data_IF_557083519112
#
_entry.id   IF_557083519112
#
_cell.length_a   1.000
_cell.length_b   1.000
_cell.length_c   1.000
_cell.angle_alpha   90.00
_cell.angle_beta   90.00
_cell.angle_gamma   90.00
#
_symmetry.space_group_name_H-M   'P 1'
#
loop_
_entity.id
_entity.type
_entity.pdbx_description
1 polymer ?
#
# COMPACT_ATOMS: atom_id res chain seq x y z
N UNK A 1 -67.22 6.32 -37.18
CA UNK A 1 -66.86 6.52 -35.90
C UNK A 1 -65.73 5.96 -34.64
N UNK A 2 -64.26 5.51 -35.51
CA UNK A 2 -63.43 4.58 -34.91
C UNK A 2 -62.33 4.61 -35.35
N UNK A 3 -61.96 6.13 -36.06
CA UNK A 3 -60.61 6.14 -36.12
C UNK A 3 -60.37 7.11 -34.93
N UNK A 4 -60.34 7.54 -34.36
CA UNK A 4 -60.37 9.26 -33.48
C UNK A 4 -60.00 8.80 -31.94
N UNK A 5 -59.98 7.47 -31.94
CA UNK A 5 -59.62 5.96 -30.46
C UNK A 5 -58.52 5.79 -30.46
N UNK A 6 -58.24 5.42 -31.61
CA UNK A 6 -56.68 4.87 -31.78
C UNK A 6 -55.52 5.69 -31.85
N UNK A 7 -55.82 6.92 -31.98
CA UNK A 7 -54.61 8.12 -32.02
C UNK A 7 -54.67 8.66 -30.89
N UNK A 8 -55.75 8.42 -29.58
CA UNK A 8 -55.55 9.14 -28.46
C UNK A 8 -54.52 8.31 -27.64
N UNK A 9 -55.26 7.09 -27.69
CA UNK A 9 -54.42 6.23 -27.23
C UNK A 9 -52.97 6.06 -27.48
N UNK A 10 -52.71 5.95 -28.58
CA UNK A 10 -51.08 5.91 -28.86
C UNK A 10 -50.33 7.15 -28.64
N UNK A 11 -51.21 8.31 -28.75
CA UNK A 11 -50.17 9.62 -27.96
C UNK A 11 -49.86 9.19 -26.87
N UNK A 12 -50.92 8.71 -26.15
CA UNK A 12 -50.93 9.21 -24.30
C UNK A 12 -50.02 7.72 -23.94
N UNK A 13 -49.46 6.88 -24.52
CA UNK A 13 -48.57 5.69 -24.29
C UNK A 13 -47.28 6.31 -24.57
N UNK A 14 -47.62 7.03 -25.99
CA UNK A 14 -45.92 8.03 -26.45
C UNK A 14 -45.72 8.47 -25.54
N UNK A 15 -46.62 9.78 -24.30
CA UNK A 15 -46.66 10.64 -23.79
C UNK A 15 -46.06 10.33 -22.15
N UNK A 16 -46.50 9.02 -21.83
CA UNK A 16 -46.46 8.05 -20.82
C UNK A 16 -44.98 7.52 -20.78
N UNK A 17 -44.56 7.29 -21.96
CA UNK A 17 -43.26 6.79 -22.17
C UNK A 17 -42.46 7.68 -22.25
N UNK A 18 -42.15 9.12 -22.57
CA UNK A 18 -41.54 10.15 -22.37
C UNK A 18 -41.37 10.78 -20.81
N UNK A 19 -42.46 10.45 -20.19
CA UNK A 19 -42.23 10.52 -19.32
C UNK A 19 -41.93 9.93 -17.79
N UNK A 20 -41.79 8.37 -18.55
CA UNK A 20 -40.26 7.88 -17.60
C UNK A 20 -38.96 8.45 -18.25
N UNK A 21 -38.72 9.30 -18.57
CA UNK A 21 -37.19 10.16 -18.69
C UNK A 21 -36.91 10.31 -17.34
N UNK A 22 -35.94 9.12 -17.60
CA UNK A 22 -34.80 8.95 -15.92
C UNK A 22 -34.74 10.09 -15.17
N UNK A 23 -35.64 9.41 -13.83
CA UNK A 23 -34.78 10.09 -12.75
C UNK A 23 -33.55 9.46 -12.61
N UNK A 24 -32.52 10.29 -13.39
CA UNK A 24 -31.18 10.16 -13.02
C UNK A 24 -31.05 10.88 -11.85
N UNK A 25 -31.07 9.45 -10.69
CA UNK A 25 -31.00 10.71 -9.22
C UNK A 25 -29.08 10.78 -9.26
N UNK A 26 -28.84 12.57 -9.71
CA UNK A 26 -27.40 12.85 -9.88
C UNK A 26 -27.03 11.92 -8.50
N UNK A 27 -25.95 11.57 -8.68
CA UNK A 27 -25.10 10.76 -7.62
C UNK A 27 -24.36 11.68 -6.89
N UNK A 28 -24.56 12.34 -5.85
CA UNK A 28 -23.67 12.68 -4.89
C UNK A 28 -21.98 12.14 -5.10
N UNK A 29 -21.38 13.24 -5.62
CA UNK A 29 -19.77 12.79 -5.34
C UNK A 29 -19.11 12.56 -4.53
N UNK A 30 -18.52 11.92 -3.80
CA UNK A 30 -17.35 11.94 -2.29
C UNK A 30 -16.05 12.50 -2.71
N UNK A 31 -15.66 13.52 -2.09
CA UNK A 31 -14.16 13.71 -2.03
C UNK A 31 -13.53 13.71 -1.22
N UNK A 32 -12.31 13.22 -1.22
CA UNK A 32 -11.15 13.48 0.03
C UNK A 32 -10.81 15.12 -0.01
N UNK A 33 -11.53 15.55 1.63
CA UNK A 33 -11.35 16.70 2.28
C UNK A 33 -10.27 16.83 3.40
N UNK A 34 -9.31 17.46 2.91
CA UNK A 34 -7.63 17.79 4.03
C UNK A 34 -7.00 18.97 3.58
N UNK A 35 -6.28 19.29 4.70
CA UNK A 35 -5.67 20.26 4.44
C UNK A 35 -4.50 19.80 5.19
N UNK A 36 -2.82 19.59 4.35
CA UNK A 36 -1.55 19.34 5.12
C UNK A 36 -1.12 20.15 6.03
N UNK A 37 -1.67 20.97 6.31
CA UNK A 37 -1.16 22.12 7.40
C UNK A 37 -1.84 21.50 8.85
N UNK A 38 -2.27 20.63 8.49
CA UNK A 38 -3.02 19.93 10.00
C UNK A 38 -3.29 18.54 9.83
N UNK A 39 -3.47 17.99 8.32
CA UNK A 39 -3.12 16.38 8.43
C UNK A 39 -2.05 16.08 7.89
N UNK A 40 -1.03 15.55 8.13
CA UNK A 40 -0.13 14.89 7.06
C UNK A 40 -0.09 13.56 6.34
N UNK A 41 -1.40 13.03 6.47
CA UNK A 41 -1.78 12.35 5.52
C UNK A 41 -2.84 12.57 4.31
N UNK A 42 -2.80 14.11 4.49
CA UNK A 42 -3.74 15.25 3.22
C UNK A 42 -2.40 14.54 1.53
N UNK A 43 -1.49 14.62 2.05
CA UNK A 43 -0.60 14.57 1.20
C UNK A 43 -0.54 13.13 0.32
N UNK A 44 -1.08 12.19 1.41
CA UNK A 44 -1.09 10.89 1.00
C UNK A 44 -1.97 10.04 0.60
N UNK A 45 -2.78 11.59 0.27
CA UNK A 45 -4.29 10.73 -0.16
C UNK A 45 -5.13 9.57 0.57
N UNK A 46 -4.53 8.72 1.55
CA UNK A 46 -5.16 8.01 2.06
C UNK A 46 -6.31 7.60 3.44
N UNK A 47 -7.33 9.01 3.07
CA UNK A 47 -8.22 9.48 3.72
C UNK A 47 -9.89 8.92 2.99
N UNK A 48 -10.50 8.27 3.38
CA UNK A 48 -11.89 8.04 3.19
C UNK A 48 -12.62 9.48 2.52
N UNK A 49 -13.02 9.35 1.49
CA UNK A 49 -14.20 10.54 0.65
C UNK A 49 -15.01 10.89 1.66
N UNK A 50 -15.62 11.78 1.59
CA UNK A 50 -16.68 12.10 2.27
C UNK A 50 -17.54 13.02 1.14
N UNK A 51 -18.82 12.92 0.92
CA UNK A 51 -19.93 13.21 0.52
C UNK A 51 -20.00 15.09 0.11
N UNK A 52 -20.20 15.13 -1.47
CA UNK A 52 -19.97 16.70 -1.59
C UNK A 52 -21.76 17.32 -1.67
N UNK A 53 -21.71 18.66 -0.92
CA UNK A 53 -22.97 19.02 -0.78
C UNK A 53 -24.03 18.91 -2.26
N UNK A 54 -23.29 19.39 -3.21
CA UNK A 54 -24.14 19.68 -4.39
C UNK A 54 -24.27 18.44 -5.31
N UNK A 55 -24.93 18.01 -5.89
CA UNK A 55 -25.14 16.54 -6.95
C UNK A 55 -24.70 16.51 -7.95
N UNK A 56 -23.76 17.97 -8.98
CA UNK A 56 -23.14 17.80 -9.78
C UNK A 56 -21.45 18.58 -9.63
N UNK A 57 -21.29 18.08 -8.05
CA UNK A 57 -19.83 18.76 -7.71
C UNK A 57 -18.48 18.15 -8.29
N UNK A 58 -17.65 18.69 -8.14
CA UNK A 58 -16.14 18.27 -8.38
C UNK A 58 -15.16 17.58 -7.20
N UNK A 59 -14.22 16.63 -7.40
CA UNK A 59 -13.34 17.10 -6.17
C UNK A 59 -12.33 17.84 -6.86
N UNK A 60 -11.75 18.46 -6.08
CA UNK A 60 -10.29 19.33 -6.66
C UNK A 60 -9.89 18.91 -5.84
N UNK A 61 -8.01 19.25 -5.88
CA UNK A 61 -6.78 19.16 -4.73
C UNK A 61 -5.76 20.46 -5.99
N UNK A 62 -5.25 21.75 -4.39
CA UNK A 62 -4.61 22.27 -5.13
C UNK A 62 -3.87 22.64 -4.05
N UNK A 63 -2.04 23.34 -4.24
CA UNK A 63 -1.42 24.37 -3.40
C UNK A 63 -1.89 25.80 -3.02
N UNK A 64 -2.48 25.96 -2.09
CA UNK A 64 -2.45 27.23 -1.39
C UNK A 64 -1.90 27.68 0.09
N UNK A 65 -1.40 28.70 0.16
CA UNK A 65 -0.25 29.26 1.24
C UNK A 65 0.24 27.78 1.19
N UNK A 66 1.19 27.10 0.48
CA UNK A 66 2.12 25.78 0.88
C UNK A 66 1.72 24.91 1.32
N UNK A 67 0.44 24.57 1.64
CA UNK A 67 -0.59 23.57 1.68
C UNK A 67 -1.24 22.80 1.01
N UNK A 68 -1.11 21.57 0.96
CA UNK A 68 -2.06 21.21 0.07
C UNK A 68 -2.96 21.07 0.29
N UNK A 69 -4.38 21.08 -0.01
CA UNK A 69 -5.78 21.51 -0.06
C UNK A 69 -6.84 20.44 -0.91
N UNK A 70 -7.63 19.24 -0.56
CA UNK A 70 -8.11 18.86 -1.08
C UNK A 70 -9.73 18.87 -0.41
N UNK A 71 -10.60 18.77 -1.33
CA UNK A 71 -12.27 19.12 -0.91
C UNK A 71 -13.25 18.79 -2.39
N UNK A 72 -14.40 19.32 -2.22
CA UNK A 72 -15.14 19.62 -3.38
C UNK A 72 -15.29 21.36 -3.78
N UNK A 73 -15.33 21.22 -4.95
CA UNK A 73 -15.15 22.15 -5.63
C UNK A 73 -15.85 23.22 -5.69
N UNK A 74 -17.44 23.18 -4.97
CA UNK A 74 -18.67 24.21 -4.80
C UNK A 74 -17.85 24.75 -3.49
N UNK A 75 -16.90 23.96 -2.44
CA UNK A 75 -17.03 24.47 -1.32
C UNK A 75 -15.44 25.76 -1.55
N UNK A 76 -15.30 25.85 -2.39
CA UNK A 76 -14.79 26.98 -2.65
C UNK A 76 -15.10 28.29 -3.43
N UNK A 77 -15.07 29.40 -2.69
CA UNK A 77 -15.40 30.33 -3.20
C UNK A 77 -15.49 31.06 -4.46
N UNK A 78 -16.22 31.79 -5.39
CA UNK A 78 -15.85 32.39 -6.59
C UNK A 78 -14.71 32.74 -6.69
N UNK A 79 -13.63 33.53 -6.28
CA UNK A 79 -12.45 34.09 -6.75
C UNK A 79 -11.63 32.46 -6.61
N UNK A 80 -11.32 31.75 -5.67
CA UNK A 80 -10.84 30.50 -5.75
C UNK A 80 -10.99 29.96 -7.15
N UNK A 81 -12.40 29.51 -6.95
CA UNK A 81 -13.13 28.76 -8.32
C UNK A 81 -12.26 29.35 -9.44
N UNK A 82 -12.62 31.11 -9.79
CA UNK A 82 -12.00 31.36 -10.97
C UNK A 82 -10.11 31.12 -10.67
N UNK A 83 -10.14 30.89 -10.58
CA UNK A 83 -7.94 30.87 -10.09
C UNK A 83 -7.62 29.37 -10.21
N UNK A 84 -8.63 28.34 -10.10
CA UNK A 84 -8.46 26.91 -9.78
C UNK A 84 -8.54 26.57 -11.43
N UNK A 85 -9.86 27.61 -11.82
CA UNK A 85 -9.92 27.00 -13.32
C UNK A 85 -9.08 27.66 -14.47
N UNK A 86 -7.91 28.73 -13.72
CA UNK A 86 -7.19 29.36 -14.70
C UNK A 86 -5.71 28.88 -14.64
N UNK A 87 -5.63 28.27 -13.66
CA UNK A 87 -3.89 27.93 -13.42
C UNK A 87 -2.99 26.56 -13.87
N UNK A 88 -3.18 26.16 -15.12
CA UNK A 88 -2.53 25.79 -15.36
C UNK A 88 -1.30 24.38 -14.88
N UNK A 89 -2.83 23.90 -13.75
CA UNK A 89 -2.25 22.42 -12.86
C UNK A 89 -1.75 22.71 -11.63
N UNK A 90 -1.99 24.06 -11.32
CA UNK A 90 -1.77 24.50 -9.81
C UNK A 90 -3.08 24.03 -8.91
N UNK A 91 -4.18 23.80 -9.90
CA UNK A 91 -5.03 23.34 -9.19
C UNK A 91 -6.26 22.19 -10.27
N UNK A 92 -6.36 21.14 -9.58
CA UNK A 92 -6.43 19.56 -10.37
C UNK A 92 -8.14 19.41 -9.92
N UNK A 93 -8.62 19.25 -11.05
CA UNK A 93 -9.96 19.20 -11.07
C UNK A 93 -10.54 17.82 -11.19
N UNK A 94 -11.58 16.88 -10.49
CA UNK A 94 -11.06 15.44 -11.18
C UNK A 94 -13.43 14.85 -11.21
N UNK A 95 -13.97 14.08 -11.99
CA UNK A 95 -15.26 14.16 -11.68
C UNK A 95 -15.86 12.95 -11.01
N UNK A 96 -15.03 12.12 -11.02
CA UNK A 96 -15.22 10.85 -9.92
C UNK A 96 -15.31 10.90 -8.48
N UNK A 97 -15.82 9.77 -7.54
CA UNK A 97 -16.05 9.42 -6.02
C UNK A 97 -14.60 9.33 -5.83
N UNK A 98 -13.63 9.93 -4.98
CA UNK A 98 -12.06 9.87 -4.41
C UNK A 98 -11.45 10.12 -5.65
N UNK A 99 -11.51 10.60 -6.34
CA UNK A 99 -10.66 11.16 -7.93
C UNK A 99 -9.22 12.02 -6.95
N UNK A 100 -9.72 12.66 -6.48
CA UNK A 100 -8.76 13.87 -5.93
C UNK A 100 -8.15 12.39 -5.11
N UNK A 101 -7.44 11.94 -5.28
CA UNK A 101 -6.46 10.82 -4.60
C UNK A 101 -4.88 10.57 -4.91
N UNK A 102 -4.56 11.37 -5.98
CA UNK A 102 -2.99 11.16 -6.71
C UNK A 102 -2.40 12.03 -5.55
N UNK A 103 -0.97 11.42 -5.30
CA UNK A 103 0.06 11.40 -4.47
C UNK A 103 0.57 12.49 -4.75
N UNK A 104 0.66 14.07 -4.10
CA UNK A 104 1.74 15.02 -4.44
C UNK A 104 3.10 15.11 -3.61
N UNK A 105 4.05 14.87 -3.83
CA UNK A 105 5.12 14.77 -3.16
C UNK A 105 5.42 16.21 -2.37
N UNK A 106 6.61 16.58 -2.09
CA UNK A 106 7.12 17.37 -1.35
C UNK A 106 8.58 17.40 -1.58
N UNK A 107 9.24 18.01 -2.73
CA UNK A 107 10.93 17.59 -3.11
C UNK A 107 11.83 18.91 -2.32
N UNK A 108 12.72 18.03 -2.31
CA UNK A 108 14.09 19.54 -2.04
C UNK A 108 14.44 20.09 -3.31
N UNK A 109 14.45 21.34 -3.65
CA UNK A 109 15.40 22.31 -4.66
C UNK A 109 16.48 23.12 -4.37
N UNK A 110 17.30 22.82 -5.28
CA UNK A 110 18.88 23.48 -5.07
C UNK A 110 19.57 23.01 -6.06
N UNK A 111 20.50 23.77 -6.55
CA UNK A 111 21.64 23.89 -7.63
C UNK A 111 22.89 23.99 -6.83
N UNK A 112 23.78 22.95 -6.84
CA UNK A 112 25.15 23.14 -6.16
C UNK A 112 25.91 24.31 -6.50
N UNK A 113 26.07 25.16 -7.59
CA UNK A 113 26.53 26.06 -7.99
C UNK A 113 25.95 27.08 -7.51
N UNK A 114 24.47 27.43 -6.92
CA UNK A 114 23.88 28.22 -6.15
C UNK A 114 23.73 28.49 -5.11
N UNK A 115 23.34 27.46 -5.08
CA UNK A 115 22.80 26.57 -3.51
C UNK A 115 24.09 26.25 -2.32
N UNK A 116 24.66 26.78 -1.23
CA UNK A 116 25.50 26.09 -0.60
C UNK A 116 24.90 24.00 0.36
N UNK A 117 25.54 23.45 -0.28
CA UNK A 117 25.33 22.01 0.33
C UNK A 117 24.58 21.19 -0.49
N UNK A 118 24.01 21.62 -1.49
CA UNK A 118 22.84 21.29 -2.45
C UNK A 118 23.92 19.25 -2.74
N UNK A 119 25.52 19.46 -2.54
CA UNK A 119 25.97 18.30 -2.94
C UNK A 119 25.89 17.15 -1.67
N UNK A 120 25.13 17.65 -0.74
CA UNK A 120 25.44 16.92 0.37
C UNK A 120 23.69 16.17 0.70
N UNK A 121 23.98 15.71 1.42
CA UNK A 121 22.78 14.47 1.71
C UNK A 121 21.65 15.08 2.23
N UNK A 122 20.28 15.59 1.71
CA UNK A 122 19.50 16.53 1.87
C UNK A 122 18.48 15.40 3.26
N UNK A 123 19.29 15.18 4.54
CA UNK A 123 18.82 14.07 5.33
C UNK A 123 17.17 14.86 6.23
N UNK A 124 16.81 16.63 6.36
CA UNK A 124 15.98 17.18 6.94
C UNK A 124 14.31 17.26 5.61
N UNK A 125 14.14 15.83 5.24
CA UNK A 125 12.72 16.41 4.14
C UNK A 125 11.38 17.54 4.63
N UNK A 126 11.53 17.83 6.28
CA UNK A 126 11.04 19.74 6.65
C UNK A 126 11.45 20.54 5.64
N UNK A 127 12.45 20.25 4.75
CA UNK A 127 13.02 21.71 4.28
C UNK A 127 12.77 21.82 2.74
N UNK A 128 12.01 19.90 2.24
CA UNK A 128 11.20 20.11 0.75
C UNK A 128 9.82 21.05 0.87
N UNK A 129 9.47 20.96 -0.15
CA UNK A 129 8.26 21.63 -0.77
C UNK A 129 7.87 21.12 -1.57
N UNK A 130 5.98 21.46 -1.68
CA UNK A 130 5.12 20.69 -2.84
C UNK A 130 5.61 21.44 -4.16
N UNK A 131 5.66 20.90 -4.88
CA UNK A 131 5.71 20.90 -6.28
C UNK A 131 4.18 21.85 -6.75
N UNK A 132 4.96 23.22 -7.20
CA UNK A 132 3.97 24.16 -7.59
C UNK A 132 2.46 23.67 -9.22
N UNK A 133 3.38 22.58 -9.62
CA UNK A 133 2.23 22.43 -10.55
C UNK A 133 2.51 20.57 -10.60
N UNK A 134 1.10 20.59 -10.19
CA UNK A 134 0.91 18.95 -11.13
C UNK A 134 0.50 18.35 -11.91
N UNK A 135 1.46 17.36 -12.72
CA UNK A 135 1.32 16.76 -14.29
C UNK A 135 0.88 15.16 -13.68
N UNK A 136 0.70 14.35 -14.57
CA UNK A 136 0.25 13.14 -14.27
C UNK A 136 1.70 12.35 -13.98
N UNK A 137 2.89 12.83 -14.30
CA UNK A 137 3.91 12.07 -13.61
C UNK A 137 4.71 13.13 -12.76
N UNK A 138 4.07 13.00 -11.16
CA UNK A 138 4.38 14.28 -10.28
C UNK A 138 5.59 13.13 -9.16
N UNK A 139 6.92 13.95 -9.56
CA UNK A 139 8.26 12.93 -8.70
C UNK A 139 9.02 14.34 -8.34
N UNK A 140 10.50 13.60 -7.77
CA UNK A 140 11.03 14.54 -7.26
C UNK A 140 12.64 14.18 -7.92
N UNK A 141 13.39 15.09 -8.60
CA UNK A 141 14.52 14.17 -8.98
C UNK A 141 15.24 14.92 -8.34
N UNK A 142 16.53 14.34 -8.70
CA UNK A 142 18.12 14.88 -8.24
C UNK A 142 18.78 14.22 -9.73
N UNK A 143 19.80 15.15 -10.11
CA UNK A 143 20.13 14.97 -11.55
C UNK A 143 21.64 15.58 -11.25
N UNK A 144 22.68 14.36 -11.64
CA UNK A 144 24.07 14.79 -11.82
C UNK A 144 24.75 14.81 -13.35
N UNK A 145 24.48 16.39 -13.41
CA UNK A 145 24.66 16.74 -15.08
C UNK A 145 26.19 17.47 -14.62
N UNK A 146 27.21 16.90 -15.34
CA UNK A 146 28.77 17.57 -15.99
C UNK A 146 29.03 17.67 -14.13
N UNK A 147 28.98 16.30 -13.47
CA UNK A 147 29.32 16.39 -12.15
C UNK A 147 28.96 18.06 -11.23
N UNK A 148 27.68 18.01 -11.23
CA UNK A 148 26.81 19.43 -10.72
C UNK A 148 25.22 19.00 -10.34
N UNK A 149 25.25 18.67 -9.18
CA UNK A 149 23.58 18.35 -8.86
C UNK A 149 22.99 19.17 -8.37
N UNK A 150 21.94 19.04 -9.21
CA UNK A 150 20.31 19.70 -9.51
C UNK A 150 19.25 18.80 -8.86
N UNK A 151 18.25 19.75 -8.05
CA UNK A 151 17.52 18.69 -6.85
C UNK A 151 16.18 19.78 -7.89
N UNK A 152 14.97 18.81 -7.37
CA UNK A 152 13.37 19.61 -7.72
C UNK A 152 12.39 18.69 -8.27
N UNK A 153 11.63 19.35 -8.42
CA UNK A 153 10.54 18.91 -9.37
C UNK A 153 10.27 18.50 -10.61
N UNK A 154 10.16 17.33 -11.49
CA UNK A 154 9.71 16.41 -12.36
C UNK A 154 9.25 17.60 -13.59
N UNK A 155 8.18 18.53 -12.76
CA UNK A 155 7.54 19.51 -13.66
C UNK A 155 8.82 20.74 -14.23
N UNK A 156 9.93 20.51 -13.50
CA UNK A 156 10.65 21.64 -13.97
C UNK A 156 12.17 21.01 -14.38
N UNK A 157 11.92 19.63 -14.97
CA UNK A 157 13.20 18.94 -15.39
C UNK A 157 12.57 17.25 -16.09
N UNK A 158 11.86 18.08 -17.07
CA UNK A 158 11.08 16.73 -17.65
C UNK A 158 11.98 15.69 -18.63
N UNK A 159 13.08 16.21 -18.78
CA UNK A 159 14.00 15.36 -19.59
C UNK A 159 14.86 14.46 -18.82
N UNK A 160 14.18 13.95 -16.96
CA UNK A 160 14.75 13.14 -16.16
C UNK A 160 13.83 12.04 -16.71
N UNK A 161 12.69 11.73 -17.32
CA UNK A 161 11.65 10.92 -17.67
C UNK A 161 13.00 9.64 -18.63
N UNK A 162 13.30 10.54 -19.76
CA UNK A 162 14.42 9.72 -20.36
C UNK A 162 15.77 9.48 -20.07
N UNK A 163 16.43 10.73 -19.61
CA UNK A 163 17.91 10.71 -19.42
C UNK A 163 18.28 9.57 -17.87
N UNK A 164 17.85 8.27 -18.15
CA UNK A 164 18.20 7.86 -16.84
C UNK A 164 19.13 7.76 -16.25
N UNK A 165 20.16 7.28 -16.92
CA UNK A 165 21.71 6.98 -16.33
C UNK A 165 22.19 8.74 -15.49
N UNK A 166 21.85 10.12 -15.67
CA UNK A 166 22.34 10.78 -14.79
C UNK A 166 20.76 11.23 -13.93
N UNK A 167 19.98 10.93 -13.44
CA UNK A 167 18.90 11.30 -13.18
C UNK A 167 18.26 10.29 -12.18
N UNK A 168 18.23 10.81 -10.96
CA UNK A 168 16.93 9.42 -9.78
C UNK A 168 15.52 10.14 -9.91
N UNK A 169 14.63 9.41 -9.95
CA UNK A 169 13.08 9.51 -9.63
C UNK A 169 12.90 9.15 -8.74
N UNK A 170 11.94 9.77 -7.55
CA UNK A 170 11.33 8.97 -6.76
C UNK A 170 9.95 9.93 -6.41
N UNK A 171 9.37 9.47 -5.81
CA UNK A 171 8.25 9.39 -5.11
C UNK A 171 7.66 9.68 -4.00
N UNK A 172 8.30 10.21 -2.83
CA UNK A 172 7.92 10.35 -1.46
C UNK A 172 8.45 11.81 -1.33
N UNK A 173 7.84 12.59 -0.15
CA UNK A 173 8.29 13.50 0.74
C UNK A 173 9.73 13.38 0.57
N UNK A 174 10.99 14.52 0.62
CA UNK A 174 11.96 14.48 0.05
C UNK A 174 12.94 13.48 0.21
N UNK A 175 11.98 13.00 -0.77
CA UNK A 175 12.81 11.23 -1.30
C UNK A 175 13.86 11.18 -2.01
N UNK A 176 14.28 12.79 -2.93
CA UNK A 176 15.50 13.04 -3.70
C UNK A 176 16.73 13.51 -2.56
N UNK A 177 17.21 13.25 -2.04
CA UNK A 177 17.73 12.96 -0.61
C UNK A 177 19.49 13.05 -0.77
N UNK A 178 19.73 11.38 -1.83
CA UNK A 178 21.07 11.30 -1.89
C UNK A 178 21.91 11.96 -2.06
N UNK A 179 23.07 11.90 -1.28
CA UNK A 179 24.31 13.32 -1.31
C UNK A 179 24.61 12.65 -2.52
N UNK A 180 25.96 14.00 -3.54
CA UNK A 180 26.50 13.76 -5.21
C UNK A 180 27.22 12.43 -5.08
N UNK A 181 27.66 11.52 -3.86
CA UNK A 181 28.30 10.66 -3.66
C UNK A 181 27.63 9.33 -3.60
N UNK A 182 26.76 9.88 -3.28
CA UNK A 182 25.09 8.71 -3.20
C UNK A 182 24.63 8.71 -4.71
N UNK A 183 24.68 9.34 -5.74
CA UNK A 183 23.64 9.47 -6.38
C UNK A 183 24.53 8.43 -7.85
N UNK A 184 24.59 6.93 -7.40
CA UNK A 184 25.83 6.35 -8.15
C UNK A 184 24.67 5.51 -9.03
N UNK A 185 25.13 4.86 -9.68
CA UNK A 185 24.34 3.56 -10.88
C UNK A 185 24.02 2.17 -9.29
N UNK A 186 22.87 2.13 -9.05
CA UNK A 186 22.28 1.07 -8.12
C UNK A 186 22.59 -0.16 -8.19
N UNK A 187 22.75 -1.28 -7.62
CA UNK A 187 22.97 -2.67 -7.71
C UNK A 187 21.82 -3.54 -6.84
N UNK A 188 20.96 -4.30 -7.92
CA UNK A 188 20.11 -4.57 -6.78
C UNK A 188 19.57 -6.51 -7.19
N UNK A 189 18.98 -6.98 -6.28
CA UNK A 189 18.77 -8.82 -6.49
C UNK A 189 17.61 -8.18 -7.21
N UNK A 190 17.12 -9.16 -9.00
CA UNK A 190 16.18 -8.99 -9.41
C UNK A 190 15.76 -10.32 -9.92
N UNK A 191 14.41 -10.54 -9.35
CA UNK A 191 14.06 -12.02 -9.68
C UNK A 191 12.25 -12.34 -9.17
N UNK A 192 11.46 -13.04 -10.21
CA UNK A 192 10.52 -13.37 -9.67
C UNK A 192 10.17 -14.88 -9.58
N UNK A 193 9.72 -15.35 -8.49
CA UNK A 193 9.63 -16.84 -8.34
C UNK A 193 9.31 -17.48 -7.05
N UNK A 194 9.93 -19.02 -7.09
CA UNK A 194 9.46 -19.90 -5.67
C UNK A 194 10.72 -20.45 -5.38
N UNK A 195 11.93 -19.78 -6.03
CA UNK A 195 13.30 -20.63 -5.82
C UNK A 195 13.56 -20.16 -5.07
N UNK A 196 14.53 -21.07 -4.25
CA UNK A 196 15.43 -20.18 -3.04
C UNK A 196 16.42 -19.30 -3.37
N UNK A 197 16.78 -19.09 -4.32
CA UNK A 197 17.84 -18.06 -4.91
C UNK A 197 17.05 -16.78 -4.90
N UNK A 198 15.80 -16.86 -5.35
CA UNK A 198 15.09 -15.57 -4.97
C UNK A 198 14.38 -15.03 -3.60
N UNK A 199 14.25 -16.11 -2.98
CA UNK A 199 13.25 -16.02 -1.44
C UNK A 199 14.21 -15.85 -0.78
N UNK A 200 15.83 -15.88 -0.80
CA UNK A 200 16.67 -15.56 0.30
C UNK A 200 17.60 -14.27 -0.49
N UNK A 201 17.22 -14.13 -1.55
CA UNK A 201 18.01 -13.11 -2.29
C UNK A 201 20.05 -13.15 -1.88
N UNK A 202 20.23 -14.14 -2.39
CA UNK A 202 21.70 -14.72 -1.20
C UNK A 202 22.60 -14.99 -2.77
N UNK A 203 22.22 -15.20 -4.18
CA UNK A 203 22.54 -15.84 -5.49
C UNK A 203 23.35 -14.22 -6.17
N UNK A 204 24.36 -14.78 -6.39
CA UNK A 204 24.82 -13.79 -7.15
C UNK A 204 24.33 -13.57 -8.93
N UNK A 205 23.82 -14.49 -9.20
CA UNK A 205 23.22 -14.94 -10.36
C UNK A 205 22.03 -13.85 -11.08
N UNK A 206 21.14 -13.23 -9.72
CA UNK A 206 20.10 -12.79 -9.57
C UNK A 206 20.64 -11.07 -9.45
N UNK A 207 21.83 -10.47 -9.12
CA UNK A 207 22.34 -9.17 -9.51
C UNK A 207 22.58 -8.76 -10.42
N UNK A 208 21.66 -7.33 -10.96
CA UNK A 208 21.85 -6.39 -12.35
C UNK A 208 21.36 -4.93 -11.33
N UNK A 209 22.28 -4.49 -12.32
CA UNK A 209 22.29 -3.05 -12.62
C UNK A 209 20.90 -2.34 -12.46
N UNK A 210 20.57 -1.35 -11.59
CA UNK A 210 19.93 -0.37 -12.04
C UNK A 210 19.27 0.27 -13.59
N UNK A 211 18.50 0.96 -13.65
CA UNK A 211 18.92 2.01 -15.15
C UNK A 211 19.17 3.43 -14.75
N UNK A 212 18.93 3.96 -12.89
CA UNK A 212 18.94 5.40 -13.09
C UNK A 212 19.69 5.31 -12.24
N UNK A 213 20.61 6.38 -11.65
CA UNK A 213 21.13 6.55 -10.34
C UNK A 213 20.11 6.78 -9.40
N UNK A 214 20.89 6.35 -8.51
CA UNK A 214 20.24 6.48 -7.07
C UNK A 214 18.39 5.75 -6.89
N UNK A 215 18.52 4.69 -7.51
CA UNK A 215 17.09 3.61 -7.73
C UNK A 215 17.87 2.85 -6.34
N UNK A 216 16.12 2.97 -6.13
CA UNK A 216 16.39 2.41 -4.45
C UNK A 216 15.93 0.57 -5.11
N UNK A 217 16.79 -0.21 -4.37
CA UNK A 217 15.78 -1.63 -4.50
C UNK A 217 14.61 -1.93 -4.21
N UNK A 218 13.48 -2.71 -4.67
CA UNK A 218 12.45 -3.44 -3.87
C UNK A 218 12.16 -4.79 -3.89
N UNK A 219 11.85 -5.29 -2.70
CA UNK A 219 11.39 -6.44 -2.45
C UNK A 219 9.74 -6.71 -1.62
N UNK A 220 8.80 -7.26 -3.11
CA UNK A 220 6.91 -7.62 -2.70
C UNK A 220 6.82 -8.64 -2.83
N UNK A 221 5.75 -9.32 -2.77
CA UNK A 221 4.76 -10.63 -2.83
C UNK A 221 3.69 -9.79 -4.43
N UNK A 222 4.49 -10.52 -5.04
CA UNK A 222 3.10 -10.42 -6.82
C UNK A 222 3.15 -12.10 -6.61
N UNK A 223 1.20 -12.06 -6.88
CA UNK A 223 0.52 -13.76 -6.89
C UNK A 223 1.44 -15.00 -6.33
N UNK A 224 1.54 -14.74 -5.21
CA UNK A 224 2.26 -15.35 -3.98
C UNK A 224 3.73 -15.63 -3.98
N UNK A 225 4.69 -15.24 -5.16
CA UNK A 225 5.87 -15.22 -5.41
C UNK A 225 6.55 -13.96 -4.92
N UNK A 226 7.49 -14.31 -4.43
CA UNK A 226 8.72 -12.96 -4.36
C UNK A 226 9.19 -12.51 -5.63
N UNK A 227 9.00 -11.04 -5.80
CA UNK A 227 9.20 -10.13 -7.14
C UNK A 227 10.75 -9.25 -6.35
N UNK A 228 11.60 -8.99 -6.40
CA UNK A 228 12.71 -8.16 -6.38
C UNK A 228 13.15 -7.68 -7.85
N UNK A 229 13.71 -5.96 -7.18
CA UNK A 229 13.59 -5.52 -8.96
C UNK A 229 14.79 -3.75 -8.05
N UNK A 230 14.66 -3.38 -9.34
CA UNK A 230 15.14 -1.97 -9.31
C UNK A 230 13.89 -1.04 -9.33
N UNK A 231 13.79 -0.21 -8.45
CA UNK A 231 11.88 1.00 -8.37
C UNK A 231 12.05 1.87 -9.84
N UNK A 232 12.44 1.19 -10.64
CA UNK A 232 12.57 1.73 -12.14
C UNK A 232 11.11 2.18 -12.96
N UNK A 233 10.28 2.98 -12.50
CA UNK A 233 9.14 3.11 -13.38
C UNK A 233 8.12 1.95 -13.40
N UNK A 234 8.35 1.12 -12.60
CA UNK A 234 7.65 -0.31 -12.51
C UNK A 234 6.47 0.03 -12.05
N UNK A 235 5.27 -0.47 -11.70
CA UNK A 235 4.01 -0.92 -11.32
C UNK A 235 3.88 -0.77 -9.88
N UNK A 236 4.97 -0.82 -9.40
CA UNK A 236 5.39 -1.45 -7.47
C UNK A 236 5.82 -0.13 -7.45
N UNK A 237 6.02 0.90 -7.92
CA UNK A 237 6.87 2.79 -7.39
C UNK A 237 5.75 3.05 -6.85
N UNK A 238 4.45 3.28 -6.69
CA UNK A 238 3.48 3.74 -6.11
C UNK A 238 3.43 2.44 -4.35
N UNK A 239 3.78 1.26 -4.98
CA UNK A 239 3.45 0.66 -3.84
C UNK A 239 4.60 0.90 -2.59
N UNK A 240 5.67 0.64 -3.17
CA UNK A 240 7.09 0.66 -2.44
C UNK A 240 7.52 2.18 -2.04
N UNK A 241 6.97 3.10 -2.74
CA UNK A 241 7.48 4.21 -2.35
C UNK A 241 7.01 4.94 -1.18
N UNK A 242 5.86 4.18 -0.22
CA UNK A 242 4.80 3.92 1.05
C UNK A 242 5.73 3.44 1.90
N UNK A 243 6.56 4.19 3.13
CA UNK A 243 7.22 3.61 4.07
C UNK A 243 5.73 2.91 5.66
N UNK A 244 5.20 3.75 5.06
CA UNK A 244 4.03 2.75 5.95
C UNK A 244 3.04 1.53 5.30
N UNK A 245 3.61 1.21 4.04
CA UNK A 245 3.41 0.21 3.35
C UNK A 245 3.94 -1.09 3.70
N UNK A 246 4.15 -1.93 4.42
CA UNK A 246 4.87 -3.07 4.50
C UNK A 246 4.84 -4.08 3.57
N UNK A 247 3.74 -4.03 2.56
CA UNK A 247 3.94 -5.15 1.60
C UNK A 247 4.85 -4.93 0.52
N UNK A 248 5.28 -3.98 0.30
CA UNK A 248 6.67 -3.68 -0.27
C UNK A 248 7.27 -2.74 0.44
N UNK A 249 8.87 -3.51 0.45
CA UNK A 249 9.91 -2.98 1.25
C UNK A 249 10.92 -2.33 -0.04
N UNK A 250 11.51 -1.24 0.12
CA UNK A 250 12.23 -0.53 -0.31
C UNK A 250 13.71 0.33 0.11
N UNK A 251 15.21 0.11 -0.40
CA UNK A 251 15.78 0.28 0.57
C UNK A 251 16.81 0.88 -0.77
N UNK A 252 17.99 1.71 0.31
CA UNK A 252 19.31 2.15 -0.53
C UNK A 252 20.30 1.19 -0.56
N UNK A 253 20.92 1.84 -1.38
CA UNK A 253 22.31 0.34 -1.42
C UNK A 253 22.13 -1.01 -2.49
N UNK A 254 24.06 -0.97 -2.67
CA UNK A 254 23.94 -1.94 -3.06
C UNK A 254 23.63 -3.17 -2.41
N UNK A 255 22.55 -4.26 -3.22
CA UNK A 255 22.20 -6.03 -3.42
C UNK A 255 21.19 -5.41 -1.85
N UNK A 256 20.72 -4.34 -1.31
CA UNK A 256 20.27 -4.02 0.04
C UNK A 256 19.32 -4.67 0.32
N UNK A 257 18.31 -5.26 -1.11
CA UNK A 257 17.40 -6.40 -1.12
C UNK A 257 17.53 -7.40 -0.90
N UNK A 258 18.55 -8.16 0.05
CA UNK A 258 18.82 -9.11 0.27
C UNK A 258 17.80 -10.08 1.48
N UNK A 259 17.14 -8.95 1.95
CA UNK A 259 16.15 -9.85 2.87
C UNK A 259 15.26 -11.00 2.61
N UNK A 260 15.40 -11.90 3.45
CA UNK A 260 14.44 -13.01 2.96
C UNK A 260 12.65 -12.34 3.16
N UNK A 261 11.78 -13.00 2.99
CA UNK A 261 10.61 -12.73 3.31
C UNK A 261 9.78 -13.73 3.49
N UNK A 262 9.40 -13.77 5.49
CA UNK A 262 8.82 -14.91 6.10
C UNK A 262 7.66 -15.84 5.36
N UNK A 263 7.69 -17.18 5.51
CA UNK A 263 6.45 -17.78 4.75
C UNK A 263 6.14 -18.86 6.24
N UNK A 264 4.40 -18.61 6.70
CA UNK A 264 3.94 -19.10 7.60
C UNK A 264 2.94 -20.14 7.10
N UNK A 265 2.72 -21.30 8.15
CA UNK A 265 0.91 -21.53 7.84
C UNK A 265 0.26 -20.82 8.22
N UNK A 266 -0.76 -20.29 7.40
CA UNK A 266 -1.62 -19.15 7.83
C UNK A 266 -2.98 -20.36 7.49
N UNK A 267 -3.84 -20.28 8.49
CA UNK A 267 -5.53 -20.57 8.83
C UNK A 267 -6.15 -20.29 10.08
N UNK A 268 -7.10 -20.44 10.23
CA UNK A 268 -8.26 -20.22 11.09
C UNK A 268 -9.30 -21.08 10.68
N UNK A 269 -9.93 -21.59 12.17
CA UNK A 269 -10.44 -22.92 12.77
C UNK A 269 -11.81 -21.85 12.21
N UNK A 270 -12.81 -22.94 11.32
CA UNK A 270 -14.52 -22.38 10.94
C UNK A 270 -14.74 -23.66 10.94
N UNK A 271 -16.26 -23.47 11.29
CA UNK A 271 -17.61 -24.63 11.18
C UNK A 271 -17.45 -25.67 9.95
N UNK A 272 -16.90 -25.03 8.71
CA UNK A 272 -16.97 -25.48 7.44
C UNK A 272 -15.24 -26.16 7.03
N UNK A 273 -13.99 -25.81 7.85
CA UNK A 273 -13.04 -25.89 7.87
C UNK A 273 -12.65 -26.26 9.22
N UNK A 274 -11.87 -27.80 9.77
CA UNK A 274 -10.84 -28.07 10.68
C UNK A 274 -10.20 -28.28 10.88
N UNK A 275 -9.51 -28.43 9.46
CA UNK A 275 -8.20 -28.85 8.96
C UNK A 275 -7.22 -28.22 9.33
N UNK A 276 -7.53 -26.75 9.89
CA UNK A 276 -6.18 -26.14 10.42
C UNK A 276 -5.62 -26.61 12.19
N UNK A 277 -6.85 -27.06 12.65
CA UNK A 277 -5.93 -27.91 13.90
C UNK A 277 -5.32 -29.16 13.32
N UNK A 278 -5.05 -29.81 12.66
CA UNK A 278 -4.30 -30.66 11.65
C UNK A 278 -2.82 -30.24 11.68
N UNK A 279 -1.31 -31.06 11.82
CA UNK A 279 -0.64 -30.73 11.74
C UNK A 279 -0.36 -30.62 10.14
N UNK A 280 0.45 -29.61 10.18
CA UNK A 280 1.16 -29.05 8.76
C UNK A 280 2.21 -29.48 8.93
N UNK A 281 2.66 -30.88 7.84
CA UNK A 281 3.78 -31.89 7.76
C UNK A 281 4.26 -31.13 6.50
N UNK A 282 3.89 -30.68 5.40
CA UNK A 282 4.44 -29.80 4.56
C UNK A 282 4.55 -28.54 4.45
N UNK A 283 5.69 -28.05 4.53
CA UNK A 283 6.00 -26.73 4.33
C UNK A 283 6.10 -26.30 3.24
N UNK A 284 6.36 -26.72 2.45
CA UNK A 284 6.19 -25.52 1.17
C UNK A 284 4.80 -25.30 0.84
N UNK A 285 3.85 -25.54 1.68
CA UNK A 285 2.12 -25.11 1.82
C UNK A 285 2.10 -23.83 2.54
N UNK A 286 3.60 -23.49 3.49
CA UNK A 286 3.76 -22.34 4.22
C UNK A 286 3.79 -21.22 2.63
N UNK A 287 2.52 -20.01 3.03
CA UNK A 287 2.95 -18.62 2.56
C UNK A 287 3.12 -17.85 2.70
N UNK A 288 3.69 -16.71 2.02
CA UNK A 288 4.69 -15.80 2.23
C UNK A 288 3.45 -14.54 2.94
N UNK A 289 4.08 -14.27 3.94
CA UNK A 289 3.28 -13.27 5.03
C UNK A 289 2.88 -12.05 4.28
N UNK A 290 1.96 -11.38 4.27
CA UNK A 290 1.52 -10.22 3.63
C UNK A 290 2.26 -9.05 3.96
N UNK A 291 2.31 -8.62 5.34
CA UNK A 291 3.90 -7.41 5.42
C UNK A 291 5.01 -7.99 5.64
N UNK A 292 6.69 -7.54 5.27
CA UNK A 292 7.02 -7.35 5.60
C UNK A 292 7.55 -7.11 6.95
N UNK A 293 8.30 -7.50 7.93
CA UNK A 293 8.96 -6.94 9.10
C UNK A 293 10.36 -8.35 9.40
N UNK A 294 11.14 -7.25 9.88
CA UNK A 294 12.73 -8.08 9.64
C UNK A 294 12.64 -8.80 11.48
N UNK A 295 13.12 -9.58 10.89
CA UNK A 295 12.71 -10.58 12.37
C UNK A 295 11.13 -10.85 12.62
N UNK A 296 10.58 -11.26 11.70
CA UNK A 296 9.03 -11.53 11.68
C UNK A 296 9.12 -13.12 12.57
N UNK A 297 7.68 -13.19 12.65
CA UNK A 297 7.82 -14.74 13.71
C UNK A 297 6.10 -15.14 12.96
N UNK A 298 6.27 -16.33 13.16
CA UNK A 298 5.09 -16.79 12.63
C UNK A 298 4.44 -17.88 14.07
N UNK A 299 2.89 -17.03 14.26
CA UNK A 299 2.62 -17.91 15.45
C UNK A 299 1.36 -19.11 15.11
N UNK A 300 1.29 -19.91 16.39
CA UNK A 300 0.34 -20.33 16.27
C UNK A 300 -0.39 -20.07 17.84
N UNK A 301 -1.99 -19.62 17.98
CA UNK A 301 -2.40 -19.26 18.94
C UNK A 301 -4.17 -20.01 18.67
N UNK A 302 -4.91 -19.48 20.06
CA UNK A 302 -6.34 -20.19 20.52
C UNK A 302 -5.93 -18.65 20.82
N UNK A 303 -7.57 -18.00 20.56
CA UNK A 303 -7.72 -16.82 21.17
C UNK A 303 -9.96 -17.54 20.81
N UNK A 304 -10.15 -16.81 21.90
CA UNK A 304 -11.97 -16.87 22.15
C UNK A 304 -12.36 -18.83 21.68
N UNK A 305 -11.47 -19.89 21.66
CA UNK A 305 -11.31 -21.22 21.56
C UNK A 305 -11.54 -20.95 20.31
N UNK A 306 -11.07 -20.38 19.04
CA UNK A 306 -10.75 -20.57 17.74
C UNK A 306 -9.41 -20.65 17.90
N UNK A 307 -8.46 -21.64 17.14
CA UNK A 307 -7.11 -21.92 16.55
C UNK A 307 -6.87 -21.37 15.06
N UNK A 308 -5.77 -20.28 15.41
CA UNK A 308 -5.33 -19.89 14.13
C UNK A 308 -4.09 -19.81 13.99
N UNK A 309 -3.57 -19.62 13.16
CA UNK A 309 -2.02 -19.80 12.57
C UNK A 309 -1.50 -18.60 11.35
N UNK A 310 -0.59 -17.81 11.65
CA UNK A 310 -0.24 -16.73 10.67
C UNK A 310 0.86 -16.11 11.03
N UNK A 311 1.48 -15.00 10.49
CA UNK A 311 2.25 -14.13 10.52
C UNK A 311 2.39 -12.72 11.50
N UNK A 312 3.03 -12.77 12.55
CA UNK A 312 2.88 -11.84 13.46
C UNK A 312 2.80 -10.01 12.79
N UNK A 313 3.75 -9.86 11.80
CA UNK A 313 3.69 -8.42 10.81
C UNK A 313 2.11 -8.39 10.02
N UNK A 314 1.48 -9.64 10.12
CA UNK A 314 -0.08 -9.10 9.22
C UNK A 314 -0.97 -9.03 9.98
N UNK A 315 -1.01 -8.76 11.97
CA UNK A 315 -1.21 -8.27 12.77
C UNK A 315 -1.30 -6.61 13.19
N UNK A 316 -0.34 -6.54 12.60
CA UNK A 316 0.11 -4.76 12.80
C UNK A 316 1.60 -4.48 13.18
N UNK A 317 1.93 -2.95 13.09
CA UNK A 317 3.12 -2.78 13.65
C UNK A 317 3.42 -3.02 14.83
N UNK A 318 4.27 -4.03 15.36
CA UNK A 318 4.22 -4.12 17.38
C UNK A 318 3.41 -5.08 17.50
N UNK A 319 2.93 -5.99 16.54
CA UNK A 319 1.31 -6.44 17.24
C UNK A 319 2.39 -7.84 18.01
N UNK A 320 2.00 -8.38 19.04
CA UNK A 320 2.78 -9.39 20.09
C UNK A 320 1.12 -10.56 19.61
N UNK A 321 1.44 -11.81 18.88
CA UNK A 321 0.23 -12.29 18.67
C UNK A 321 -0.06 -13.54 20.02
N UNK A 322 1.25 -13.29 20.76
CA UNK A 322 0.80 -14.18 22.33
C UNK A 322 0.69 -13.26 23.43
N UNK A 323 0.17 -11.99 22.98
CA UNK A 323 0.02 -10.92 23.85
C UNK A 323 -1.13 -11.02 25.09
N UNK A 324 -0.91 -11.45 25.81
CA UNK A 324 -1.89 -11.88 27.44
C UNK A 324 -2.44 -13.70 27.41
N UNK A 325 -1.69 -14.39 26.17
CA UNK A 325 -1.76 -15.92 26.15
C UNK A 325 -0.71 -16.85 27.16
N UNK A 326 -1.16 -17.65 27.70
CA UNK A 326 -0.37 -18.56 28.13
C UNK A 326 0.43 -19.33 27.36
N UNK A 327 1.62 -20.03 27.29
CA UNK A 327 2.69 -20.79 26.31
C UNK A 327 1.44 -22.33 25.63
N UNK A 328 0.96 -22.49 26.38
CA UNK A 328 -0.10 -23.46 26.18
C UNK A 328 -1.28 -22.98 25.07
N UNK A 329 -1.15 -21.58 24.69
CA UNK A 329 -2.32 -21.26 24.13
C UNK A 329 -1.99 -20.84 22.77
N UNK A 330 -0.18 -20.13 22.73
CA UNK A 330 -0.09 -19.76 21.72
C UNK A 330 1.46 -19.44 21.80
N UNK A 331 2.29 -19.78 20.46
CA UNK A 331 3.34 -19.85 20.02
C UNK A 331 4.37 -19.33 18.73
N UNK A 332 5.39 -18.82 19.45
CA UNK A 332 5.65 -17.88 18.29
C UNK A 332 7.10 -18.45 17.85
N UNK A 333 7.79 -18.93 16.86
CA UNK A 333 8.62 -19.36 16.04
C UNK A 333 8.96 -18.23 14.40
N UNK A 334 10.08 -18.30 14.33
CA UNK A 334 11.20 -17.57 13.06
C UNK A 334 11.43 -18.37 11.90
N UNK A 335 11.35 -19.54 11.91
CA UNK A 335 11.94 -20.27 10.72
C UNK A 335 10.35 -20.41 9.40
N UNK A 336 10.72 -20.31 8.50
CA UNK A 336 9.86 -20.63 7.41
C UNK A 336 8.86 -22.49 7.83
N UNK A 337 7.77 -21.64 7.83
CA UNK A 337 6.67 -22.97 8.28
C UNK A 337 6.61 -23.41 9.40
N UNK A 338 7.68 -22.73 10.72
CA UNK A 338 7.65 -23.53 12.00
C UNK A 338 6.63 -24.01 12.69
N UNK A 339 4.99 -22.98 12.05
CA UNK A 339 4.12 -23.06 13.58
C UNK A 339 3.13 -24.36 12.97
N UNK A 340 3.57 -25.26 12.76
CA UNK A 340 3.35 -26.97 11.78
C UNK A 340 2.32 -27.42 13.02
N UNK A 341 2.99 -27.65 13.84
CA UNK A 341 2.22 -28.67 15.39
C UNK A 341 0.47 -28.46 15.48
N UNK A 342 0.38 -29.54 15.70
CA UNK A 342 -1.40 -30.41 15.71
C UNK A 342 -1.76 -29.01 16.82
N UNK A 343 -2.95 -28.44 16.87
CA UNK A 343 -3.52 -28.06 18.44
C UNK A 343 -3.75 -28.88 19.55
N UNK A 344 -3.09 -28.02 20.41
CA UNK A 344 -2.98 -29.40 21.62
C UNK A 344 -3.81 -29.17 22.68
N UNK A 345 -5.07 -28.10 22.05
CA UNK A 345 -6.49 -27.78 22.95
C UNK A 345 -7.00 -29.05 22.63
N UNK A 346 -7.27 -29.19 21.76
CA UNK A 346 -8.07 -30.61 21.43
C UNK A 346 -7.84 -32.01 22.17
N UNK A 347 -6.42 -32.08 22.34
CA UNK A 347 -5.26 -32.79 23.31
C UNK A 347 -6.17 -32.89 24.33
N UNK A 348 -6.48 -31.81 25.34
CA UNK A 348 -6.70 -31.49 26.51
C UNK A 348 -8.91 -32.28 26.96
N UNK A 349 -9.35 -31.87 25.71
CA UNK A 349 -10.83 -31.86 25.71
C UNK A 349 -10.86 -33.21 25.55
N UNK A 350 -10.44 -33.86 24.97
CA UNK A 350 -10.43 -35.13 24.75
C UNK A 350 -9.73 -36.51 25.83
N UNK A 351 -8.75 -35.90 26.67
CA UNK A 351 -8.22 -36.64 28.10
C UNK A 351 -9.41 -36.88 29.01
N UNK A 352 -10.19 -35.43 28.83
CA UNK A 352 -11.17 -35.05 30.05
C UNK A 352 -12.38 -35.35 29.84
N UNK A 353 -12.56 -35.78 28.80
CA UNK A 353 -14.15 -36.80 28.30
C UNK A 353 -13.45 -38.04 28.45
N UNK A 354 -12.44 -38.68 28.06
CA UNK A 354 -12.07 -39.73 28.77
C UNK A 354 -12.14 -40.34 30.08
N UNK A 355 -11.59 -39.40 30.63
CA UNK A 355 -10.97 -40.07 31.59
C UNK A 355 -12.54 -39.34 32.63
N UNK A 356 -13.41 -38.86 32.31
CA UNK A 356 -14.83 -38.56 32.53
C UNK A 356 -15.68 -39.73 32.67
N UNK A 357 -15.75 -40.48 31.31
CA UNK A 357 -15.92 -41.59 31.03
C UNK A 357 -15.38 -42.91 31.57
N UNK A 358 -14.09 -43.36 31.73
CA UNK A 358 -13.22 -43.91 32.75
C UNK A 358 -13.94 -44.01 34.18
N UNK A 359 -14.04 -42.89 34.52
CA UNK A 359 -14.51 -42.29 35.94
C UNK A 359 -15.79 -43.47 36.02
N UNK A 360 -16.80 -42.97 35.28
CA UNK A 360 -18.39 -43.53 34.82
C UNK A 360 -18.40 -44.80 35.12
N UNK A 361 -17.56 -45.38 33.69
CA UNK A 361 -17.59 -46.70 33.82
C UNK A 361 -17.30 -47.76 35.14
N UNK A 362 -15.75 -46.92 36.19
CA UNK A 362 -15.42 -47.84 37.17
C UNK A 362 -16.80 -47.29 38.36
N UNK A 363 -17.41 -46.38 38.48
CA UNK A 363 -18.56 -46.45 39.33
C UNK A 363 -19.61 -47.50 38.89
N UNK A 364 -19.94 -47.55 37.65
CA UNK A 364 -20.88 -48.77 37.74
C UNK A 364 -20.15 -49.83 37.47
N UNK A 365 -19.06 -50.13 37.60
CA UNK A 365 -18.61 -51.69 37.87
C UNK A 365 -18.47 -52.08 39.30
N UNK A 366 -18.87 -50.72 40.39
CA UNK A 366 -18.62 -50.84 41.47
C UNK A 366 -19.97 -51.68 42.19
N UNK A 367 -20.92 -51.52 41.32
CA UNK A 367 -22.14 -51.49 41.38
C UNK A 367 -23.05 -53.22 41.24
N UNK A 368 -22.38 -54.18 40.54
CA UNK A 368 -22.88 -55.02 40.54
C UNK A 368 -22.54 -56.40 41.32
#
# INVERSE_FOLDING_TARGET
MACNQWITVTLLVFCACLLLLEEIIAAKISCIKCSSANDTNCARAKLEPNECAQEDDQCFFRIFNDNLIRGCYADLNAIEQASCDSNGGMCVKCQQSGCNNAYWPRCHTCVENADVGCEDEQSDSSKASFCSVFKSDNYCFASLNNDIVSRGCGSDYPDCLTNRPTCQMCYNDGCNSLSKTGLTESKCQKCYSLEDDCIYGNSSSIIANCSRLGDPCFTTIRDGKIQRGCLDFSDNVMLCSDPTDATCVACQGANCNANPWLRCHQCRVTDADKTCNEEKADQSKATFCRNHQVNDRCYSRTVDGVFERGCQSDLGVSANACDNLDEKKCQLCAEPGCNKYKNSAEQFMINLTVLLLGVIAALFMETF
#
